data_IF_146314643211
#
_entry.id   IF_146314643211
#
_cell.length_a   1.000
_cell.length_b   1.000
_cell.length_c   1.000
_cell.angle_alpha   90.00
_cell.angle_beta   90.00
_cell.angle_gamma   90.00
#
_symmetry.space_group_name_H-M   'P 1'
#
loop_
_entity.id
_entity.type
_entity.pdbx_description
1 polymer ?
#
# COMPACT_ATOMS: atom_id res chain seq x y z
N UNK A 1 17.24 26.07 -14.07
CA UNK A 1 17.26 24.66 -12.89
C UNK A 1 16.92 23.79 -12.94
N UNK A 2 16.24 23.59 -14.25
CA UNK A 2 14.98 22.15 -14.78
C UNK A 2 16.37 21.00 -14.89
N UNK A 3 17.43 21.59 -16.04
CA UNK A 3 18.14 20.74 -16.38
C UNK A 3 19.40 20.09 -14.97
N UNK A 4 19.57 20.56 -13.78
CA UNK A 4 20.53 20.67 -13.05
C UNK A 4 19.48 19.66 -12.16
N UNK A 5 18.61 19.96 -11.98
CA UNK A 5 17.63 18.97 -10.92
C UNK A 5 17.55 17.24 -11.89
N UNK A 6 17.42 17.08 -12.84
CA UNK A 6 16.93 16.37 -13.55
C UNK A 6 18.08 15.44 -13.96
N UNK A 7 19.54 16.63 -13.80
CA UNK A 7 20.99 15.69 -13.75
C UNK A 7 21.13 15.15 -12.99
N UNK A 8 20.87 15.41 -11.56
CA UNK A 8 21.39 14.65 -10.61
C UNK A 8 20.66 13.11 -10.16
N UNK A 9 19.70 12.87 -10.82
CA UNK A 9 19.04 11.42 -10.85
C UNK A 9 19.85 10.55 -11.91
N UNK A 10 20.66 11.25 -12.59
CA UNK A 10 21.43 10.95 -13.61
C UNK A 10 22.79 10.51 -13.17
N UNK A 11 23.13 11.74 -12.57
CA UNK A 11 25.04 11.88 -11.94
C UNK A 11 25.42 11.57 -10.52
N UNK A 12 24.43 11.63 -9.24
CA UNK A 12 24.32 11.47 -8.39
C UNK A 12 25.07 9.92 -7.73
N UNK A 13 25.65 9.81 -6.47
CA UNK A 13 26.11 8.69 -6.55
C UNK A 13 24.91 8.01 -5.72
N UNK A 14 24.50 6.41 -6.43
CA UNK A 14 22.99 5.92 -6.22
C UNK A 14 22.84 5.84 -5.17
N UNK A 15 24.17 5.03 -3.82
CA UNK A 15 23.29 5.22 -2.10
C UNK A 15 23.17 6.05 -1.75
N UNK A 16 23.32 7.79 -1.74
CA UNK A 16 23.11 8.76 -1.26
C UNK A 16 21.69 9.35 -1.80
N UNK A 17 21.26 8.70 -3.35
CA UNK A 17 20.13 9.36 -4.02
C UNK A 17 19.17 8.11 -3.70
N UNK A 18 19.31 7.16 -3.77
CA UNK A 18 18.63 5.83 -3.03
C UNK A 18 18.00 6.25 -1.47
N UNK A 19 19.05 6.67 -0.99
CA UNK A 19 18.13 7.23 0.47
C UNK A 19 17.23 8.24 0.52
N UNK A 20 18.06 9.03 -0.03
CA UNK A 20 17.50 10.76 -0.12
C UNK A 20 15.65 10.30 -0.82
N UNK A 21 15.54 9.24 -1.38
CA UNK A 21 13.93 9.05 -2.18
C UNK A 21 13.12 8.10 -1.36
N UNK A 22 14.08 7.11 -0.86
CA UNK A 22 13.81 5.91 -0.21
C UNK A 22 13.13 5.84 1.15
N UNK A 23 14.22 6.71 2.39
CA UNK A 23 13.48 7.33 3.16
C UNK A 23 12.64 7.82 3.52
N UNK A 24 12.01 8.74 3.24
CA UNK A 24 11.21 9.78 2.80
C UNK A 24 9.97 8.64 2.51
N UNK A 25 9.51 8.37 1.89
CA UNK A 25 8.60 7.07 0.99
C UNK A 25 8.41 5.95 1.99
N UNK A 26 9.55 5.72 2.41
CA UNK A 26 9.03 4.52 4.04
C UNK A 26 8.57 5.19 4.71
N UNK A 27 9.24 6.65 5.78
CA UNK A 27 8.20 7.64 6.61
C UNK A 27 7.17 7.22 6.66
N UNK A 28 6.48 8.16 5.21
CA UNK A 28 5.04 8.23 4.82
C UNK A 28 4.47 6.62 5.15
N UNK A 29 4.58 5.96 4.40
CA UNK A 29 3.93 4.86 4.53
C UNK A 29 4.11 3.75 5.63
N UNK A 30 5.14 3.95 6.44
CA UNK A 30 5.38 3.32 7.59
C UNK A 30 4.67 4.27 8.74
N UNK A 31 4.07 5.92 8.86
CA UNK A 31 3.70 6.49 9.35
C UNK A 31 1.80 6.05 8.70
N UNK A 32 1.64 5.87 7.79
CA UNK A 32 0.69 5.32 7.12
C UNK A 32 -0.21 4.48 7.74
N UNK A 33 0.76 3.49 7.94
CA UNK A 33 0.41 2.04 8.69
C UNK A 33 0.08 2.04 9.95
N UNK A 34 0.90 2.92 10.76
CA UNK A 34 0.81 3.20 12.13
C UNK A 34 -0.44 3.95 12.81
N UNK A 35 -0.89 5.11 11.92
CA UNK A 35 -1.98 5.93 11.93
C UNK A 35 -3.38 5.24 11.79
N UNK A 36 -3.56 4.50 11.50
CA UNK A 36 -4.48 3.54 11.26
C UNK A 36 -4.50 2.37 12.05
N UNK A 37 -3.67 2.32 12.95
CA UNK A 37 -3.80 1.36 14.18
C UNK A 37 -4.19 1.94 15.09
N UNK A 38 -3.51 3.41 15.57
CA UNK A 38 -3.78 4.01 16.58
C UNK A 38 -5.35 4.54 16.23
N UNK A 39 -6.01 4.76 15.27
CA UNK A 39 -6.99 5.58 14.90
C UNK A 39 -8.25 3.82 15.29
N UNK A 40 -7.58 2.89 15.38
CA UNK A 40 -8.56 1.64 15.29
C UNK A 40 -8.51 1.73 17.01
N UNK A 41 -7.90 2.15 17.56
CA UNK A 41 -7.49 1.72 19.31
C UNK A 41 -8.10 2.78 19.86
N UNK A 42 -8.25 4.53 19.77
CA UNK A 42 -9.14 5.30 19.73
C UNK A 42 -11.10 4.99 20.05
N UNK A 43 -10.98 4.73 18.61
CA UNK A 43 -12.49 4.36 18.47
C UNK A 43 -12.63 2.30 19.34
N UNK A 44 -11.92 1.86 19.42
CA UNK A 44 -12.21 0.88 20.52
C UNK A 44 -12.65 1.44 21.90
N UNK A 45 -11.76 2.58 22.44
CA UNK A 45 -11.43 3.04 23.68
C UNK A 45 -12.75 3.80 24.16
N UNK A 46 -12.97 4.37 22.69
CA UNK A 46 -14.45 5.30 22.72
C UNK A 46 -15.63 5.11 22.70
N UNK A 47 -15.56 4.31 21.91
CA UNK A 47 -17.00 3.52 21.03
C UNK A 47 -17.34 2.41 21.23
N UNK A 48 -16.06 1.34 21.39
CA UNK A 48 -16.37 0.31 21.52
C UNK A 48 -15.98 -0.69 20.94
N UNK A 49 -16.31 -2.46 20.92
CA UNK A 49 -16.51 -2.76 20.01
C UNK A 49 -17.28 -3.40 18.39
N UNK A 50 -18.17 -2.50 18.50
CA UNK A 50 -19.21 -2.03 17.68
C UNK A 50 -18.93 -1.24 16.79
N UNK A 51 -18.03 -0.33 17.20
CA UNK A 51 -17.47 0.77 16.64
C UNK A 51 -16.20 0.45 16.08
N UNK A 52 -15.74 -0.35 16.43
CA UNK A 52 -14.28 -1.23 15.63
C UNK A 52 -15.13 -2.23 14.50
N UNK A 53 -15.75 -2.99 15.00
CA UNK A 53 -16.81 -3.71 14.14
C UNK A 53 -17.31 -2.84 12.41
N UNK A 54 -17.75 -1.76 12.68
CA UNK A 54 -18.21 -0.59 12.19
C UNK A 54 -16.98 -0.41 11.05
N UNK A 55 -15.72 -0.06 11.61
CA UNK A 55 -14.81 0.15 10.64
C UNK A 55 -13.84 -0.92 9.87
N UNK A 56 -14.22 -1.89 10.34
CA UNK A 56 -13.64 -3.04 9.61
C UNK A 56 -14.55 -3.58 8.35
N UNK A 57 -15.84 -3.45 8.54
CA UNK A 57 -17.20 -3.51 7.30
C UNK A 57 -16.31 -2.87 6.31
N UNK A 58 -16.35 -1.42 6.38
CA UNK A 58 -15.79 -0.35 5.58
C UNK A 58 -14.50 -0.46 5.54
N UNK A 59 -13.54 -0.80 6.04
CA UNK A 59 -12.16 -1.26 5.26
C UNK A 59 -11.87 -1.47 4.11
N UNK A 60 -12.42 -2.67 3.54
CA UNK A 60 -12.20 -3.09 2.38
C UNK A 60 -12.53 -2.00 1.12
N UNK A 61 -13.78 -1.03 1.20
CA UNK A 61 -13.66 0.13 0.76
C UNK A 61 -13.22 1.15 0.44
N UNK A 62 -12.76 1.06 1.72
CA UNK A 62 -11.48 1.86 1.56
C UNK A 62 -9.70 1.76 0.74
N UNK A 63 -9.82 0.23 1.21
CA UNK A 63 -8.88 -0.40 0.27
C UNK A 63 -8.96 -0.23 -1.37
N UNK A 64 -10.19 -0.14 -1.87
CA UNK A 64 -10.60 0.06 -2.96
C UNK A 64 -10.46 1.17 -3.47
N UNK A 65 -10.57 2.13 -2.86
CA UNK A 65 -10.13 3.91 -3.18
C UNK A 65 -8.95 4.00 -3.54
N UNK A 66 -8.09 3.81 -2.37
CA UNK A 66 -6.86 3.76 -2.20
C UNK A 66 -6.07 2.62 -3.10
N UNK A 67 -6.69 1.66 -3.64
CA UNK A 67 -6.26 0.68 -5.36
C UNK A 67 -6.26 1.92 -6.31
N UNK A 68 -7.35 2.56 -6.39
CA UNK A 68 -7.29 3.33 -7.49
C UNK A 68 -6.56 4.91 -7.79
N UNK A 69 -6.63 5.02 -6.37
CA UNK A 69 -5.60 6.18 -5.96
C UNK A 69 -4.14 5.73 -6.65
N UNK A 70 -3.86 4.83 -6.15
CA UNK A 70 -2.35 4.57 -6.19
C UNK A 70 -1.77 3.60 -7.65
N UNK A 71 -3.17 3.61 -8.30
CA UNK A 71 -2.80 2.85 -9.77
C UNK A 71 -2.83 4.17 -10.77
N UNK A 72 -3.19 5.00 -10.47
CA UNK A 72 -3.28 6.27 -11.30
C UNK A 72 -1.67 7.17 -10.43
N UNK A 73 -1.81 6.97 -9.38
CA UNK A 73 -0.10 8.07 -8.65
C UNK A 73 1.26 7.03 -9.15
N UNK A 74 0.99 5.76 -9.12
CA UNK A 74 2.40 4.89 -9.04
C UNK A 74 2.68 5.17 -10.65
N UNK A 75 1.35 4.56 -11.22
CA UNK A 75 1.45 4.99 -12.66
C UNK A 75 2.14 5.92 -13.31
N UNK A 76 1.31 7.48 -12.76
CA UNK A 76 2.15 8.30 -13.44
C UNK A 76 2.80 8.94 -12.82
N UNK A 77 3.87 8.12 -11.86
CA UNK A 77 4.97 8.66 -11.07
C UNK A 77 6.48 7.98 -12.50
N UNK A 78 5.81 6.75 -12.22
CA UNK A 78 6.85 5.79 -13.25
C UNK A 78 6.89 6.21 -14.55
N UNK A 79 5.97 6.78 -15.39
CA UNK A 79 6.05 7.54 -16.74
C UNK A 79 6.12 8.75 -16.63
N UNK A 80 5.87 10.02 -15.52
CA UNK A 80 6.81 10.90 -15.80
C UNK A 80 8.24 10.64 -15.65
N UNK A 81 8.63 9.68 -14.75
CA UNK A 81 10.25 9.58 -14.86
C UNK A 81 11.05 9.29 -15.60
N UNK A 82 10.35 8.42 -16.78
CA UNK A 82 10.92 7.78 -17.40
C UNK A 82 10.69 8.66 -18.90
N UNK A 83 9.72 9.90 -18.81
CA UNK A 83 9.76 10.95 -19.97
C UNK A 83 10.34 11.94 -19.38
N UNK A 84 10.92 12.53 -18.15
CA UNK A 84 12.02 13.27 -18.29
C UNK A 84 13.30 12.80 -18.17
N UNK A 85 13.78 11.65 -18.02
CA UNK A 85 14.84 10.38 -18.23
C UNK A 85 14.81 10.64 -20.17
N UNK A 86 13.68 10.45 -20.66
CA UNK A 86 13.80 10.74 -22.39
C UNK A 86 13.85 12.09 -22.86
N UNK A 87 13.98 13.19 -21.87
CA UNK A 87 13.51 14.61 -22.21
C UNK A 87 12.49 14.89 -23.13
N UNK A 88 11.41 14.50 -22.15
CA UNK A 88 10.09 14.54 -22.95
C UNK A 88 9.13 15.61 -21.95
N UNK A 89 9.46 16.21 -21.79
CA UNK A 89 8.73 16.96 -20.44
C UNK A 89 7.49 17.32 -20.69
N UNK A 90 7.28 17.90 -21.82
CA UNK A 90 5.62 17.81 -22.06
C UNK A 90 4.62 16.74 -21.93
N UNK A 91 5.18 15.62 -22.21
CA UNK A 91 4.35 13.79 -21.94
C UNK A 91 4.29 14.05 -20.40
N UNK A 92 4.93 14.26 -19.46
CA UNK A 92 5.42 14.27 -18.48
C UNK A 92 4.00 15.66 -17.74
N UNK A 93 4.23 16.32 -18.31
CA UNK A 93 3.40 17.46 -17.95
C UNK A 93 1.82 17.16 -17.83
N UNK A 94 1.69 16.46 -19.58
CA UNK A 94 0.28 16.31 -19.71
C UNK A 94 -0.13 14.95 -18.95
N UNK A 95 1.28 14.33 -18.76
CA UNK A 95 0.57 12.91 -17.68
C UNK A 95 -0.11 13.21 -16.35
N UNK A 96 1.36 14.56 -15.72
CA UNK A 96 0.66 14.85 -14.32
C UNK A 96 -0.69 15.80 -14.60
N UNK A 97 -0.86 16.88 -15.85
CA UNK A 97 -2.47 17.30 -15.41
C UNK A 97 -3.25 16.12 -15.42
N UNK A 98 -2.71 15.52 -16.25
CA UNK A 98 -4.35 14.39 -16.72
C UNK A 98 -4.73 13.57 -15.22
N UNK A 99 -3.40 12.85 -14.73
CA UNK A 99 -3.55 12.11 -13.23
C UNK A 99 -4.28 13.06 -11.88
N UNK A 100 -3.89 14.07 -12.56
CA UNK A 100 -4.91 15.22 -11.21
C UNK A 100 -6.46 15.09 -11.95
N UNK A 101 -6.40 15.46 -12.83
CA UNK A 101 -7.93 15.23 -13.35
C UNK A 101 -8.25 14.03 -12.95
N UNK A 102 -7.99 13.16 -13.39
CA UNK A 102 -8.69 11.62 -13.25
C UNK A 102 -8.80 10.77 -11.81
N UNK A 103 -7.88 11.47 -10.96
CA UNK A 103 -7.86 11.28 -9.90
C UNK A 103 -8.94 11.89 -8.82
N UNK A 104 -9.55 13.43 -9.36
CA UNK A 104 -10.42 13.81 -8.68
C UNK A 104 -11.88 13.15 -9.36
N UNK A 105 -11.95 12.67 -10.69
CA UNK A 105 -12.71 12.32 -11.46
C UNK A 105 -13.21 10.84 -10.64
N UNK A 106 -12.33 10.24 -10.78
CA UNK A 106 -12.87 8.65 -10.10
C UNK A 106 -12.77 9.01 -8.49
N UNK A 107 -12.60 9.81 -8.03
CA UNK A 107 -13.18 9.73 -6.41
C UNK A 107 -14.52 10.28 -6.37
N UNK A 108 -14.86 11.39 -7.47
CA UNK A 108 -16.23 12.10 -7.19
C UNK A 108 -16.96 10.29 -7.67
N UNK A 109 -16.94 9.87 -8.99
CA UNK A 109 -17.46 8.58 -9.23
C UNK A 109 -17.72 7.71 -7.95
N UNK A 110 -16.73 7.29 -7.93
CA UNK A 110 -16.53 6.02 -6.63
C UNK A 110 -17.12 6.68 -4.80
N UNK A 111 -17.27 8.22 -4.69
CA UNK A 111 -17.91 8.54 -3.55
C UNK A 111 -19.61 8.49 -4.25
N UNK A 112 -19.73 8.82 -5.19
CA UNK A 112 -21.47 8.85 -5.87
C UNK A 112 -21.82 7.19 -5.88
N UNK A 113 -20.97 6.28 -6.50
CA UNK A 113 -21.20 5.02 -6.22
C UNK A 113 -21.51 4.52 -4.72
N UNK A 114 -20.27 4.79 -3.45
CA UNK A 114 -20.68 4.83 -2.32
C UNK A 114 -22.03 5.28 -1.98
N UNK A 115 -22.22 6.26 -2.08
CA UNK A 115 -23.67 7.28 -1.35
C UNK A 115 -24.64 6.18 -2.20
N UNK A 116 -24.72 5.96 -3.12
CA UNK A 116 -26.16 4.82 -4.15
C UNK A 116 -25.79 4.07 -4.07
N UNK A 117 -25.47 3.49 -3.24
CA UNK A 117 -25.15 1.68 -3.14
C UNK A 117 -24.72 1.02 -1.34
N UNK A 118 -24.67 2.63 -0.38
CA UNK A 118 -24.34 2.03 0.93
C UNK A 118 -24.58 0.98 1.46
N UNK A 119 -25.69 1.08 1.16
CA UNK A 119 -27.02 -0.25 2.19
C UNK A 119 -25.99 -1.82 1.61
N UNK A 120 -26.48 -1.89 0.42
CA UNK A 120 -25.88 -2.95 -0.60
C UNK A 120 -24.35 -3.30 -0.39
N UNK A 121 -23.03 -2.25 -0.56
CA UNK A 121 -22.18 -2.43 -0.05
C UNK A 121 -21.58 -3.06 1.68
N UNK A 122 -22.55 -2.22 2.38
CA UNK A 122 -22.31 -2.82 4.09
C UNK A 122 -22.45 -3.87 4.27
N UNK A 123 -23.88 -4.41 3.67
CA UNK A 123 -24.24 -5.70 3.70
C UNK A 123 -23.65 -6.68 3.22
N UNK A 124 -22.55 -6.56 1.78
CA UNK A 124 -21.64 -7.12 0.95
C UNK A 124 -20.69 -7.89 2.04
N UNK A 125 -20.25 -6.17 2.59
CA UNK A 125 -18.52 -6.67 3.50
C UNK A 125 -18.89 -6.91 5.21
N UNK A 126 -20.43 -7.46 5.22
CA UNK A 126 -20.34 -7.90 6.29
C UNK A 126 -21.00 -7.15 7.59
N UNK A 127 -22.07 -6.48 7.05
CA UNK A 127 -22.36 -5.06 8.80
C UNK A 127 -23.68 -6.20 8.85
N UNK A 128 -23.90 -6.10 10.46
CA UNK A 128 -24.75 -6.60 11.23
C UNK A 128 -25.68 -5.94 11.88
N UNK A 129 -27.15 -6.22 12.13
CA UNK A 129 -27.91 -5.77 13.01
C UNK A 129 -27.08 -4.67 13.95
N UNK A 130 -26.55 -5.09 14.66
CA UNK A 130 -25.85 -4.42 15.82
C UNK A 130 -24.87 -3.17 15.71
N UNK A 131 -24.15 -3.40 13.91
CA UNK A 131 -23.10 -2.35 14.25
C UNK A 131 -23.48 -1.95 12.67
N UNK A 132 -24.74 -1.78 12.20
CA UNK A 132 -25.28 -1.25 11.09
C UNK A 132 -24.83 0.06 11.04
N UNK A 133 -25.72 0.51 12.19
CA UNK A 133 -25.69 1.80 12.17
C UNK A 133 -24.84 3.04 12.27
N UNK A 134 -23.60 2.30 13.35
CA UNK A 134 -22.34 2.55 13.26
C UNK A 134 -21.47 2.68 11.85
N UNK A 135 -21.94 1.18 11.05
CA UNK A 135 -21.22 1.48 10.15
C UNK A 135 -21.53 2.54 9.13
N UNK A 136 -22.70 2.78 8.90
CA UNK A 136 -23.56 3.42 8.38
C UNK A 136 -23.19 5.15 8.77
N UNK A 137 -23.17 5.46 9.44
CA UNK A 137 -22.38 6.37 9.98
C UNK A 137 -21.24 7.01 10.13
N UNK A 138 -20.15 6.04 9.85
CA UNK A 138 -18.87 6.03 9.61
C UNK A 138 -18.40 6.16 8.15
N UNK A 139 -19.13 5.39 7.08
CA UNK A 139 -18.74 4.91 5.87
C UNK A 139 -19.77 6.22 5.27
N UNK A 140 -20.59 7.00 5.66
CA UNK A 140 -21.35 8.60 5.25
C UNK A 140 -20.16 9.74 4.81
N UNK A 141 -19.51 9.77 6.35
CA UNK A 141 -18.15 10.50 6.33
C UNK A 141 -17.35 10.63 5.71
N UNK A 142 -16.82 8.97 5.60
CA UNK A 142 -15.56 8.51 4.36
C UNK A 142 -15.89 8.65 3.45
N UNK A 143 -17.12 8.46 2.52
CA UNK A 143 -17.72 8.74 1.26
C UNK A 143 -17.31 10.14 0.94
N UNK A 144 -18.10 10.91 1.80
CA UNK A 144 -17.43 12.59 1.70
C UNK A 144 -16.11 12.96 1.28
N UNK A 145 -14.98 12.16 1.85
CA UNK A 145 -13.77 12.57 2.01
C UNK A 145 -13.12 11.64 1.00
N UNK A 146 -13.98 10.42 -0.16
CA UNK A 146 -13.18 10.13 -0.47
C UNK A 146 -12.30 10.64 -1.95
N UNK A 147 -13.41 11.81 -2.10
CA UNK A 147 -12.62 12.33 -3.90
C UNK A 147 -11.15 13.35 -3.18
N UNK A 148 -10.71 13.55 -2.17
CA UNK A 148 -10.07 14.23 -1.29
C UNK A 148 -9.03 13.03 -1.47
N UNK A 149 -9.49 12.13 -0.74
CA UNK A 149 -8.38 11.04 -0.14
C UNK A 149 -7.78 10.50 -1.46
N UNK A 150 -8.55 10.09 -2.57
CA UNK A 150 -8.47 9.65 -3.70
C UNK A 150 -6.93 10.58 -4.90
N UNK A 151 -7.27 11.73 -4.23
CA UNK A 151 -6.50 13.09 -5.04
C UNK A 151 -5.11 12.69 -3.71
N UNK A 152 -5.17 13.23 -2.72
CA UNK A 152 -4.39 13.04 -1.91
C UNK A 152 -3.06 12.19 -1.51
N UNK A 153 -3.74 10.57 -2.33
CA UNK A 153 -2.71 9.15 -2.25
C UNK A 153 -2.31 9.53 -3.77
N UNK A 154 -2.85 10.08 -5.01
CA UNK A 154 -2.67 9.84 -6.24
C UNK A 154 -1.45 11.03 -5.92
N UNK A 155 -1.32 12.33 -5.96
CA UNK A 155 -0.70 13.05 -5.82
C UNK A 155 0.68 13.12 -5.18
N UNK A 156 0.82 11.79 -4.04
CA UNK A 156 1.96 12.02 -3.08
C UNK A 156 3.05 11.47 -4.10
N UNK A 157 2.81 10.31 -4.88
CA UNK A 157 3.76 9.54 -6.37
C UNK A 157 4.26 10.95 -6.95
N UNK A 158 3.48 11.59 -7.54
CA UNK A 158 3.69 12.72 -8.25
C UNK A 158 4.67 13.82 -7.62
N UNK A 159 4.55 13.95 -7.22
CA UNK A 159 5.50 15.39 -5.97
C UNK A 159 6.73 14.46 -5.81
N UNK A 160 6.70 13.24 -5.71
CA UNK A 160 8.29 12.10 -5.25
C UNK A 160 8.79 12.11 -7.02
N UNK A 161 8.11 12.22 -8.46
CA UNK A 161 8.59 12.10 -9.31
C UNK A 161 9.37 13.30 -9.57
N UNK A 162 8.55 14.63 -9.11
CA UNK A 162 9.28 16.25 -9.51
C UNK A 162 10.22 16.42 -8.36
N UNK A 163 10.86 15.44 -7.81
CA UNK A 163 12.26 15.43 -7.08
C UNK A 163 11.97 15.64 -5.57
N UNK A 164 10.98 15.53 -5.18
CA UNK A 164 10.47 16.60 -3.87
C UNK A 164 9.82 15.91 -2.94
N UNK A 165 10.81 14.36 -2.76
CA UNK A 165 10.33 13.08 -1.84
C UNK A 165 9.77 14.03 -0.13
N UNK A 166 10.91 14.60 0.05
CA UNK A 166 10.78 15.04 1.44
C UNK A 166 9.05 16.14 1.97
N UNK A 167 8.64 16.41 0.72
CA UNK A 167 7.97 17.00 0.74
C UNK A 167 6.34 16.37 0.93
N UNK A 168 6.79 15.44 -0.03
CA UNK A 168 5.68 14.25 -0.30
C UNK A 168 6.03 13.76 1.45
N UNK A 169 6.54 13.26 1.68
CA UNK A 169 6.57 13.00 3.48
C UNK A 169 5.83 14.17 4.18
N UNK A 170 6.15 14.80 4.29
CA UNK A 170 5.60 16.08 5.30
C UNK A 170 4.14 16.22 4.82
N UNK A 171 3.85 16.41 3.68
CA UNK A 171 2.32 16.01 3.39
C UNK A 171 1.20 14.49 4.32
N UNK A 172 2.35 13.78 4.09
CA UNK A 172 1.53 12.69 4.92
C UNK A 172 1.57 12.36 6.10
N UNK A 173 3.10 12.96 6.70
CA UNK A 173 3.18 13.27 7.87
C UNK A 173 1.78 14.28 8.90
N UNK A 174 2.09 15.33 7.85
CA UNK A 174 0.45 16.57 8.49
C UNK A 174 -0.50 16.16 8.62
N UNK A 175 -0.77 15.28 7.50
CA UNK A 175 -2.33 14.96 7.52
C UNK A 175 -2.66 13.80 8.99
N UNK A 176 -1.50 12.46 9.16
CA UNK A 176 -1.25 11.86 10.11
C UNK A 176 -1.53 11.87 11.59
N UNK A 177 -0.53 13.03 11.81
CA UNK A 177 -0.41 14.18 13.20
C UNK A 177 -1.58 14.86 13.34
N UNK A 178 -2.60 15.53 12.36
CA UNK A 178 -3.58 16.17 12.23
C UNK A 178 -4.89 15.34 12.81
N UNK A 179 -4.88 13.75 12.19
CA UNK A 179 -5.89 12.80 12.71
C UNK A 179 -5.50 12.51 13.86
N UNK A 180 -3.87 12.05 14.36
CA UNK A 180 -3.99 11.47 15.99
C UNK A 180 -4.34 12.51 16.83
N UNK A 181 -4.56 14.00 16.62
CA UNK A 181 -4.45 15.28 17.20
C UNK A 181 -6.09 14.93 17.32
N UNK A 182 -6.72 15.10 16.22
CA UNK A 182 -8.13 15.18 16.25
C UNK A 182 -9.49 13.89 16.45
N UNK A 183 -8.78 12.82 16.37
CA UNK A 183 -9.33 11.57 16.82
C UNK A 183 -9.78 11.59 18.55
N UNK A 184 -8.62 11.76 19.35
CA UNK A 184 -9.17 12.24 20.99
C UNK A 184 -10.18 13.28 20.97
N UNK A 185 -9.98 14.27 20.46
CA UNK A 185 -10.53 15.60 20.76
C UNK A 185 -11.93 15.03 19.78
N UNK A 186 -13.04 14.70 18.88
CA UNK A 186 -13.80 14.14 18.53
C UNK A 186 -14.57 13.12 19.25
N UNK A 187 -13.47 11.97 19.87
CA UNK A 187 -14.21 10.92 20.22
C UNK A 187 -14.54 11.49 21.81
N UNK A 188 -13.46 11.81 22.21
CA UNK A 188 -13.63 11.87 23.70
C UNK A 188 -13.90 13.32 24.57
N UNK A 189 -13.97 14.49 23.72
CA UNK A 189 -14.33 15.78 23.97
C UNK A 189 -15.41 16.07 23.46
N UNK A 190 -15.55 15.78 21.99
CA UNK A 190 -16.79 15.99 21.62
C UNK A 190 -17.76 15.39 21.76
N UNK A 191 -17.32 14.07 22.07
CA UNK A 191 -18.42 12.74 22.23
C UNK A 191 -19.34 12.43 20.96
N UNK A 192 -18.57 12.54 19.88
CA UNK A 192 -18.92 12.50 18.34
C UNK A 192 -18.99 10.58 18.15
N UNK A 193 -18.07 10.10 18.64
CA UNK A 193 -18.42 8.58 18.43
C UNK A 193 -17.56 7.93 17.03
N UNK A 194 -18.20 7.31 16.39
CA UNK A 194 -17.67 6.61 15.20
C UNK A 194 -18.25 7.76 14.14
N UNK A 195 -19.00 9.20 14.12
CA UNK A 195 -18.47 9.75 13.43
C UNK A 195 -17.19 10.85 13.59
N UNK A 196 -17.12 11.15 14.68
CA UNK A 196 -15.84 11.92 15.13
C UNK A 196 -14.33 11.31 14.46
N UNK A 197 -14.77 9.76 14.62
CA UNK A 197 -12.91 9.26 13.54
C UNK A 197 -13.36 9.36 12.58
N UNK A 198 -14.38 9.17 11.70
CA UNK A 198 -14.54 9.80 10.60
C UNK A 198 -14.40 10.71 10.19
N UNK A 199 -14.52 11.95 11.01
CA UNK A 199 -14.62 13.08 10.33
C UNK A 199 -12.67 13.82 10.91
N UNK A 200 -12.46 13.10 11.83
CA UNK A 200 -10.98 13.67 12.16
C UNK A 200 -10.38 12.26 11.33
N UNK A 201 -10.47 11.22 10.53
CA UNK A 201 -9.78 10.70 9.38
C UNK A 201 -9.94 11.91 7.99
N UNK A 202 -10.91 12.69 7.75
CA UNK A 202 -11.23 13.63 6.46
C UNK A 202 -10.30 14.45 6.60
N UNK A 203 -10.33 14.97 7.87
CA UNK A 203 -9.67 16.25 7.91
C UNK A 203 -8.07 16.04 7.74
N UNK A 204 -7.49 15.30 8.59
CA UNK A 204 -6.32 14.73 8.16
C UNK A 204 -6.02 14.69 6.47
N UNK A 205 -7.22 13.99 5.67
CA UNK A 205 -7.04 13.63 3.95
C UNK A 205 -7.09 14.67 3.53
N UNK A 206 -7.58 15.98 4.06
CA UNK A 206 -8.18 17.36 3.61
C UNK A 206 -6.93 17.80 3.75
N UNK A 207 -5.83 18.16 5.05
CA UNK A 207 -4.62 18.59 5.11
C UNK A 207 -3.63 17.96 3.84
N UNK A 208 -3.81 17.13 4.03
CA UNK A 208 -2.75 16.29 2.94
C UNK A 208 -3.43 16.73 1.63
N UNK A 209 -4.34 16.71 1.12
CA UNK A 209 -4.49 17.17 -0.12
C UNK A 209 -4.22 18.50 -0.49
N UNK A 210 -4.51 18.91 0.56
CA UNK A 210 -4.35 20.17 0.62
C UNK A 210 -2.77 21.15 0.24
N UNK A 211 -2.24 20.06 0.77
CA UNK A 211 -0.66 20.27 0.35
C UNK A 211 -0.40 19.93 -0.66
N UNK A 212 -1.09 19.17 -1.52
CA UNK A 212 -0.79 18.52 -2.64
C UNK A 212 -1.38 19.65 -3.56
N UNK A 213 -2.15 20.04 -3.72
CA UNK A 213 -2.86 21.33 -4.34
C UNK A 213 -1.59 22.11 -4.23
N UNK A 214 -1.21 23.07 -2.86
CA UNK A 214 -0.26 23.86 -2.68
C UNK A 214 1.30 23.41 -4.15
N UNK A 215 1.67 22.38 -3.53
CA UNK A 215 2.47 21.64 -4.32
C UNK A 215 2.47 21.96 -5.80
N UNK A 216 1.12 21.95 -6.89
CA UNK A 216 1.41 22.19 -7.99
C UNK A 216 1.05 23.25 -8.33
N UNK A 217 1.37 23.83 -7.42
CA UNK A 217 1.53 25.40 -8.04
C UNK A 217 3.14 25.87 -7.52
N UNK A 218 4.04 25.13 -7.11
CA UNK A 218 5.54 24.88 -6.53
C UNK A 218 5.97 24.31 -7.73
N UNK A 219 5.72 23.59 -8.04
CA UNK A 219 6.35 22.28 -8.85
C UNK A 219 7.79 22.88 -8.78
N UNK A 220 8.93 21.72 -9.14
CA UNK A 220 10.02 22.05 -9.46
C UNK A 220 10.70 21.90 -10.86
N UNK A 221 10.44 20.58 -11.60
CA UNK A 221 10.89 20.04 -12.93
C UNK A 221 9.56 20.04 -13.92
N UNK A 222 8.28 20.22 -13.37
CA UNK A 222 7.00 20.34 -13.99
C UNK A 222 7.01 21.76 -14.22
N UNK A 223 5.99 21.89 -15.05
CA UNK A 223 5.31 23.23 -15.89
C UNK A 223 4.10 22.99 -16.60
N UNK A 224 2.98 23.10 -15.39
CA UNK A 224 1.60 22.58 -15.52
C UNK A 224 0.90 23.88 -16.06
N UNK A 225 0.16 23.58 -17.00
CA UNK A 225 -0.95 24.32 -17.93
C UNK A 225 -2.36 23.56 -18.14
N UNK A 226 -3.09 24.84 -18.56
CA UNK A 226 -4.57 24.66 -18.20
C UNK A 226 -4.86 23.29 -19.42
N UNK A 227 -4.23 23.00 -20.35
CA UNK A 227 -3.93 22.27 -21.43
C UNK A 227 -4.10 20.81 -20.93
N UNK A 228 -3.04 20.79 -19.94
CA UNK A 228 -2.24 19.35 -19.53
C UNK A 228 -3.39 18.79 -18.53
N UNK A 229 -4.74 19.43 -18.01
CA UNK A 229 -5.25 18.79 -17.34
C UNK A 229 -6.70 17.69 -18.39
N UNK A 230 -6.66 18.36 -19.95
CA UNK A 230 -7.33 17.35 -20.62
C UNK A 230 -6.61 15.57 -20.45
N UNK A 231 -8.10 15.17 -20.37
CA UNK A 231 -7.81 13.59 -20.28
C UNK A 231 -7.88 13.33 -21.72
N UNK A 232 -6.51 12.46 -21.73
CA UNK A 232 -6.21 12.14 -23.59
C UNK A 232 -6.16 10.93 -23.37
N UNK A 233 -6.48 9.49 -24.19
CA UNK A 233 -6.73 8.47 -24.39
C UNK A 233 -4.98 7.50 -24.61
N UNK A 234 -4.43 8.29 -25.52
CA UNK A 234 -3.14 7.98 -25.22
C UNK A 234 -2.08 7.97 -24.43
N UNK A 235 -2.18 9.21 -23.16
CA UNK A 235 -1.92 9.37 -22.34
C UNK A 235 -2.12 8.55 -20.84
N UNK A 236 -3.64 8.43 -20.99
CA UNK A 236 -4.01 7.19 -20.13
C UNK A 236 -3.45 5.96 -20.35
N UNK A 237 -3.24 5.65 -21.56
CA UNK A 237 -2.92 4.29 -21.98
C UNK A 237 -1.19 4.20 -21.76
N UNK A 238 -0.62 5.19 -21.52
CA UNK A 238 0.66 5.09 -21.59
C UNK A 238 1.09 4.74 -19.78
N UNK A 239 0.25 5.35 -18.72
CA UNK A 239 0.53 5.20 -17.70
C UNK A 239 -0.29 4.65 -16.78
N UNK A 240 -1.60 4.14 -16.88
CA UNK A 240 -2.54 3.39 -16.31
C UNK A 240 -1.99 1.62 -16.30
N UNK A 241 -1.52 1.46 -17.33
CA UNK A 241 -1.00 0.21 -16.97
C UNK A 241 0.16 0.22 -15.97
N UNK A 242 0.83 0.94 -15.62
CA UNK A 242 1.88 0.68 -14.89
C UNK A 242 1.52 0.79 -13.51
N UNK A 243 0.34 1.53 -13.33
CA UNK A 243 -0.09 1.49 -11.99
C UNK A 243 -0.81 0.36 -11.74
N UNK A 244 -1.12 -0.29 -12.89
CA UNK A 244 -2.11 -1.97 -12.67
C UNK A 244 -1.78 -3.05 -11.49
N UNK A 245 -0.03 -2.87 -11.35
CA UNK A 245 0.30 -3.57 -10.16
C UNK A 245 0.07 -3.07 -8.75
N UNK A 246 0.25 -2.01 -8.92
CA UNK A 246 -0.36 -1.01 -7.12
C UNK A 246 -1.76 -1.28 -7.03
N UNK A 247 -2.43 -1.77 -8.12
CA UNK A 247 -4.05 -1.68 -7.72
C UNK A 247 -4.69 -3.06 -7.63
N UNK A 248 -3.79 -4.08 -8.09
CA UNK A 248 -3.68 -5.80 -7.84
C UNK A 248 -3.42 -6.19 -6.41
N UNK A 249 -1.93 -5.08 -6.02
CA UNK A 249 -1.63 -5.24 -4.51
C UNK A 249 -2.76 -5.59 -4.07
N UNK A 250 -3.32 -3.85 -3.95
CA UNK A 250 -4.71 -3.48 -3.25
C UNK A 250 -5.76 -4.24 -2.99
N UNK A 251 -6.35 -4.72 -4.15
CA UNK A 251 -7.56 -6.00 -4.43
C UNK A 251 -7.02 -6.80 -3.77
N UNK A 252 -6.27 -7.54 -4.25
CA UNK A 252 -5.96 -9.34 -3.91
C UNK A 252 -5.25 -9.19 -1.97
N UNK A 253 -5.08 -7.83 -1.63
CA UNK A 253 -5.18 -7.82 0.43
C UNK A 253 -6.55 -8.37 0.68
N UNK A 254 -7.35 -7.66 0.02
CA UNK A 254 -8.74 -7.78 0.19
C UNK A 254 -9.09 -9.08 0.32
N UNK A 255 -9.51 -9.64 -0.66
CA UNK A 255 -9.50 -10.75 -1.09
C UNK A 255 -8.96 -11.80 -0.69
N UNK A 256 -7.96 -12.30 -0.37
CA UNK A 256 -6.82 -12.77 0.08
C UNK A 256 -7.32 -13.13 2.01
N UNK A 257 -7.50 -11.80 2.34
CA UNK A 257 -8.14 -11.70 3.62
C UNK A 257 -9.02 -12.23 4.42
N UNK A 258 -10.21 -11.68 3.17
CA UNK A 258 -11.88 -12.64 3.14
C UNK A 258 -11.73 -14.40 2.89
N UNK A 259 -10.74 -14.73 2.63
CA UNK A 259 -10.46 -16.09 2.10
C UNK A 259 -9.80 -16.57 3.15
N UNK A 260 -8.78 -16.24 3.61
CA UNK A 260 -7.99 -16.46 5.17
C UNK A 260 -8.96 -16.44 5.49
N UNK A 261 -9.59 -15.78 6.33
CA UNK A 261 -10.48 -15.40 7.80
C UNK A 261 -11.31 -16.74 7.21
N UNK A 262 -12.22 -16.98 6.30
CA UNK A 262 -13.12 -18.02 6.23
C UNK A 262 -12.32 -19.07 6.08
N UNK A 263 -11.26 -19.27 6.11
CA UNK A 263 -10.38 -20.73 6.25
C UNK A 263 -10.43 -21.14 7.38
N UNK A 264 -9.79 -20.09 8.04
CA UNK A 264 -9.32 -20.01 9.97
C UNK A 264 -10.62 -20.38 10.28
N UNK A 265 -11.71 -19.81 9.81
CA UNK A 265 -13.27 -20.03 10.92
C UNK A 265 -13.78 -21.64 10.64
N UNK A 266 -13.33 -21.99 9.58
CA UNK A 266 -13.63 -22.86 9.22
C UNK A 266 -13.23 -24.33 9.61
N UNK A 267 -11.95 -23.91 9.51
CA UNK A 267 -11.01 -25.25 10.51
C UNK A 267 -10.07 -24.84 11.49
N UNK A 268 -10.47 -23.81 11.86
CA UNK A 268 -10.14 -23.44 13.34
C UNK A 268 -11.29 -24.05 13.92
N UNK A 269 -12.75 -24.12 13.82
CA UNK A 269 -13.50 -24.96 14.69
C UNK A 269 -13.47 -26.54 15.23
N UNK A 270 -12.87 -27.35 14.08
CA UNK A 270 -12.61 -28.20 14.40
C UNK A 270 -10.96 -28.38 15.00
N UNK A 271 -10.57 -27.44 15.29
CA UNK A 271 -8.89 -27.54 15.91
C UNK A 271 -9.15 -27.36 17.50
N UNK A 272 -7.78 -27.98 18.27
CA UNK A 272 -8.02 -27.92 19.52
C UNK A 272 -8.35 -26.03 19.75
N UNK A 273 -7.90 -25.36 19.07
CA UNK A 273 -8.02 -23.60 19.35
C UNK A 273 -9.10 -23.21 19.56
N UNK A 274 -10.10 -23.73 18.58
CA UNK A 274 -11.48 -23.44 18.15
C UNK A 274 -11.50 -22.30 16.73
N UNK A 275 -12.84 -21.40 16.76
CA UNK A 275 -12.19 -20.10 15.78
C UNK A 275 -12.20 -18.73 15.81
N UNK A 276 -12.30 -18.90 17.25
CA UNK A 276 -11.66 -17.47 17.34
C UNK A 276 -10.42 -17.10 17.93
N UNK A 277 -9.32 -17.87 18.38
CA UNK A 277 -8.18 -18.07 18.38
C UNK A 277 -7.25 -17.37 17.39
N UNK A 278 -7.25 -18.46 16.20
CA UNK A 278 -6.81 -18.53 15.12
C UNK A 278 -6.71 -17.21 14.36
N UNK A 279 -8.59 -16.62 14.25
CA UNK A 279 -8.72 -14.94 13.42
C UNK A 279 -8.07 -14.27 14.07
N UNK A 280 -8.19 -14.03 15.52
CA UNK A 280 -7.59 -12.94 16.70
C UNK A 280 -6.02 -13.04 16.43
N UNK A 281 -5.45 -14.64 16.44
CA UNK A 281 -3.73 -14.26 16.43
C UNK A 281 -3.61 -14.04 14.86
N UNK A 282 -4.41 -14.22 14.05
CA UNK A 282 -3.67 -13.72 12.24
C UNK A 282 -3.60 -12.56 11.88
N UNK A 283 -4.95 -11.87 13.00
CA UNK A 283 -5.15 -10.18 13.16
C UNK A 283 -3.60 -9.24 13.27
N UNK A 284 -3.09 -9.77 14.38
CA UNK A 284 -2.45 -9.56 14.75
C UNK A 284 -1.01 -9.64 14.17
N UNK A 285 -0.72 -10.74 13.35
CA UNK A 285 0.29 -11.13 12.60
C UNK A 285 0.43 -10.31 11.26
N UNK A 286 -1.02 -10.58 10.59
CA UNK A 286 -1.20 -9.37 9.46
C UNK A 286 -0.78 -7.62 9.96
N UNK A 287 -1.13 -7.37 11.18
CA UNK A 287 -0.83 -6.11 11.42
C UNK A 287 0.60 -5.78 11.30
N UNK A 288 2.13 -7.03 12.10
CA UNK A 288 3.22 -6.92 12.43
C UNK A 288 3.46 -7.05 10.66
N UNK A 289 3.40 -7.90 10.26
CA UNK A 289 3.43 -8.01 8.13
C UNK A 289 3.20 -6.78 7.16
N UNK A 290 2.03 -6.12 7.82
CA UNK A 290 1.88 -4.39 6.92
C UNK A 290 2.74 -3.71 7.13
N UNK A 291 3.34 -3.76 8.65
CA UNK A 291 4.63 -2.77 8.84
C UNK A 291 5.54 -3.15 8.47
N UNK A 292 6.05 -4.27 8.04
CA UNK A 292 6.69 -4.93 7.21
C UNK A 292 7.36 -4.42 5.98
N UNK A 293 5.98 -4.81 5.05
CA UNK A 293 5.80 -4.45 3.57
C UNK A 293 5.64 -3.05 3.54
N UNK A 294 4.85 -2.23 4.67
CA UNK A 294 5.23 -0.72 4.16
C UNK A 294 6.55 -0.15 4.39
N UNK A 295 7.30 -0.85 4.82
CA UNK A 295 8.97 -0.09 4.89
C UNK A 295 9.70 -1.11 3.35
N UNK A 296 8.87 -2.06 2.94
CA UNK A 296 8.83 -2.93 1.49
C UNK A 296 9.05 -1.56 0.54
N UNK A 297 7.63 -1.77 0.40
CA UNK A 297 6.83 -0.63 -0.67
C UNK A 297 7.68 0.82 -0.80
N UNK A 298 8.28 1.32 0.52
CA UNK A 298 8.43 2.61 0.78
C UNK A 298 9.92 2.45 0.25
N UNK A 299 10.67 1.65 0.67
CA UNK A 299 12.02 1.57 -0.45
C UNK A 299 11.90 1.35 -1.67
N UNK A 300 10.86 0.50 -2.11
CA UNK A 300 11.04 -0.07 -3.78
C UNK A 300 10.33 1.27 -4.31
N UNK A 301 9.15 1.89 -3.63
CA UNK A 301 8.38 2.84 -4.66
C UNK A 301 9.27 4.24 -4.40
N UNK A 302 10.07 4.32 -3.21
CA UNK A 302 10.92 5.42 -3.50
C UNK A 302 12.45 5.46 -4.36
N UNK A 303 12.13 4.33 -5.19
CA UNK A 303 13.08 4.52 -5.95
C UNK A 303 12.35 4.11 -7.84
N UNK A 304 11.63 4.40 -7.72
CA UNK A 304 10.78 4.59 -8.67
C UNK A 304 11.06 5.47 -9.77
N UNK A 305 11.37 7.19 -9.22
CA UNK A 305 11.77 8.30 -10.28
C UNK A 305 13.29 7.65 -10.32
N UNK A 306 14.02 7.42 -9.51
CA UNK A 306 15.34 6.88 -9.97
C UNK A 306 15.82 5.70 -11.11
N UNK A 307 15.29 4.81 -11.03
CA UNK A 307 14.47 4.14 -12.18
C UNK A 307 14.41 4.35 -13.47
N UNK A 308 12.95 5.43 -13.03
CA UNK A 308 12.52 5.35 -14.20
C UNK A 308 13.33 6.50 -15.48
N UNK A 309 13.94 7.10 -14.24
CA UNK A 309 14.43 8.88 -15.14
C UNK A 309 15.90 8.27 -15.71
N UNK A 310 16.95 7.13 -15.17
CA UNK A 310 17.63 6.08 -15.56
C UNK A 310 17.33 5.75 -16.80
N UNK A 311 16.57 4.80 -16.94
CA UNK A 311 15.78 3.86 -17.93
C UNK A 311 15.78 4.88 -19.17
N UNK A 312 14.91 5.94 -18.45
CA UNK A 312 14.65 6.37 -19.82
C UNK A 312 15.79 7.14 -20.67
N UNK A 313 16.98 7.77 -19.82
CA UNK A 313 18.16 8.28 -20.32
C UNK A 313 19.43 7.18 -20.52
N UNK A 314 18.92 5.97 -20.62
CA UNK A 314 19.43 5.18 -21.45
C UNK A 314 20.95 4.79 -20.62
N UNK A 315 20.57 5.17 -19.16
CA UNK A 315 21.49 5.00 -18.36
C UNK A 315 21.72 3.54 -17.29
N UNK A 316 21.44 2.39 -18.58
CA UNK A 316 21.22 0.82 -18.06
C UNK A 316 22.46 0.50 -16.96
N UNK A 317 23.47 1.03 -17.06
CA UNK A 317 24.42 0.61 -15.95
C UNK A 317 23.67 1.24 -14.47
N UNK A 318 23.66 2.27 -14.15
CA UNK A 318 23.00 3.13 -13.24
C UNK A 318 21.73 2.10 -12.77
N UNK A 319 20.81 1.42 -13.81
CA UNK A 319 19.41 0.65 -13.46
C UNK A 319 20.17 -0.74 -12.65
N UNK A 320 20.92 -1.27 -13.16
CA UNK A 320 20.92 -1.76 -12.82
C UNK A 320 21.89 -2.11 -11.51
N UNK A 321 22.76 -1.15 -10.93
CA UNK A 321 23.48 -0.57 -9.71
C UNK A 321 21.86 0.00 -8.74
N UNK A 322 21.10 0.37 -9.14
CA UNK A 322 19.62 0.49 -8.29
C UNK A 322 19.47 -0.80 -8.14
N UNK A 323 18.90 -1.78 -9.04
CA UNK A 323 18.79 -2.88 -9.21
C UNK A 323 18.79 -3.88 -7.72
N UNK A 324 20.28 -4.45 -8.02
CA UNK A 324 20.94 -5.15 -7.24
C UNK A 324 20.81 -4.70 -5.57
N UNK A 325 21.29 -3.07 -5.61
CA UNK A 325 21.15 -2.24 -4.18
C UNK A 325 19.57 -2.34 -3.33
N UNK A 326 18.55 -2.39 -4.52
CA UNK A 326 17.43 -2.37 -4.03
C UNK A 326 16.76 -4.02 -3.27
N UNK A 327 17.41 -4.92 -3.98
CA UNK A 327 16.83 -5.96 -3.87
C UNK A 327 18.18 -6.95 -2.76
N UNK A 328 19.17 -6.59 -2.40
CA UNK A 328 19.90 -6.91 -1.58
C UNK A 328 19.11 -5.99 -0.32
N UNK A 329 18.86 -4.82 -0.20
CA UNK A 329 18.37 -3.68 0.74
C UNK A 329 17.37 -4.59 1.53
N UNK A 330 16.13 -4.85 0.46
CA UNK A 330 15.05 -5.80 0.67
C UNK A 330 15.24 -6.95 1.34
N UNK A 331 15.95 -7.65 1.17
CA UNK A 331 16.52 -9.34 1.54
C UNK A 331 17.19 -8.80 2.44
N UNK A 332 17.99 -7.90 3.03
CA UNK A 332 18.41 -7.69 4.61
C UNK A 332 16.92 -7.16 5.05
N UNK A 333 16.48 -6.56 4.65
CA UNK A 333 15.15 -6.25 6.03
C UNK A 333 14.07 -7.34 6.08
N UNK A 334 14.30 -8.19 4.56
CA UNK A 334 13.33 -9.34 4.81
C UNK A 334 14.44 -10.29 6.19
N UNK A 335 15.06 -10.43 6.06
CA UNK A 335 15.90 -11.53 6.77
C UNK A 335 16.18 -10.71 8.20
N UNK A 336 16.31 -9.42 8.61
CA UNK A 336 15.97 -8.78 9.60
C UNK A 336 14.78 -8.73 10.54
N UNK A 337 13.65 -8.77 9.82
CA UNK A 337 12.40 -8.82 10.04
C UNK A 337 11.78 -10.60 10.58
N UNK A 338 12.58 -11.20 9.63
CA UNK A 338 12.20 -12.68 10.13
C UNK A 338 13.17 -13.28 11.34
N UNK A 339 13.91 -12.93 11.50
CA UNK A 339 15.09 -12.85 13.14
C UNK A 339 13.88 -12.17 13.94
N UNK A 340 14.01 -11.01 13.61
CA UNK A 340 12.77 -10.51 14.91
C UNK A 340 11.69 -11.30 14.97
N UNK A 341 10.69 -11.73 13.76
CA UNK A 341 9.23 -12.51 14.16
C UNK A 341 9.58 -14.00 14.23
N UNK A 342 10.97 -14.60 14.43
CA UNK A 342 11.60 -15.86 14.98
C UNK A 342 11.82 -15.82 16.34
N UNK A 343 12.67 -14.82 16.68
CA UNK A 343 12.85 -14.80 18.12
C UNK A 343 12.25 -14.14 19.01
N UNK A 344 11.68 -13.34 18.93
CA UNK A 344 10.60 -12.52 19.61
C UNK A 344 9.05 -12.47 19.60
N UNK A 345 8.62 -13.94 18.95
CA UNK A 345 7.44 -14.04 18.87
C UNK A 345 6.36 -13.80 19.35
N UNK A 346 6.78 -14.06 20.95
CA UNK A 346 6.16 -13.94 22.35
C UNK A 346 6.43 -12.42 22.86
N UNK A 347 7.37 -11.91 22.62
CA UNK A 347 7.41 -10.45 23.09
C UNK A 347 7.03 -9.42 21.98
N UNK A 348 6.45 -9.89 20.69
CA UNK A 348 5.61 -9.47 20.35
C UNK A 348 4.08 -9.31 20.53
N UNK A 349 3.44 -10.42 20.81
CA UNK A 349 2.36 -10.68 21.18
C UNK A 349 1.83 -10.27 22.77
N UNK A 350 2.84 -10.25 23.65
CA UNK A 350 2.07 -9.88 24.78
C UNK A 350 1.76 -8.23 24.69
N UNK A 351 2.68 -7.36 23.85
CA UNK A 351 2.38 -5.91 23.19
C UNK A 351 0.81 -5.48 23.25
N UNK A 352 -0.10 -7.25 22.06
CA UNK A 352 -0.64 -7.12 21.66
C UNK A 352 -1.97 -7.79 22.84
N UNK A 353 -1.23 -8.41 24.04
CA UNK A 353 -2.06 -8.61 25.12
C UNK A 353 -1.95 -10.47 25.14
N UNK A 354 -2.06 -11.06 25.89
CA UNK A 354 -1.28 -12.20 26.08
C UNK A 354 -2.70 -12.78 26.88
N UNK A 355 -3.62 -13.92 26.44
CA UNK A 355 -5.02 -14.12 26.74
C UNK A 355 -5.08 -15.80 27.59
N UNK A 356 -4.46 -16.29 27.00
CA UNK A 356 -4.26 -17.88 27.69
C UNK A 356 -2.67 -19.18 26.64
N UNK A 357 -2.55 -19.94 27.32
CA UNK A 357 -1.39 -20.49 27.05
C UNK A 357 -1.72 -21.09 25.76
N UNK A 358 -2.94 -21.32 25.47
CA UNK A 358 -3.12 -22.04 23.93
C UNK A 358 -3.38 -20.83 23.23
N UNK A 359 -3.96 -19.97 23.31
CA UNK A 359 -3.58 -18.12 22.78
C UNK A 359 -2.05 -18.02 22.04
N UNK A 360 -1.21 -18.06 22.98
CA UNK A 360 0.41 -17.78 23.19
C UNK A 360 0.92 -19.20 21.97
N UNK A 361 0.30 -20.13 22.48
CA UNK A 361 1.05 -21.55 21.71
C UNK A 361 1.17 -21.04 20.14
N UNK A 362 -0.29 -20.73 19.70
CA UNK A 362 -1.18 -20.75 18.38
C UNK A 362 -0.48 -19.72 17.54
N UNK A 363 0.04 -18.31 18.35
CA UNK A 363 0.17 -17.00 18.33
C UNK A 363 2.02 -17.40 18.14
N UNK A 364 2.51 -18.26 18.71
CA UNK A 364 4.08 -18.39 18.75
C UNK A 364 4.21 -18.82 16.86
N UNK A 365 3.14 -19.92 17.00
CA UNK A 365 3.31 -21.03 15.79
C UNK A 365 3.06 -20.52 14.40
N UNK A 366 2.54 -19.39 14.62
CA UNK A 366 1.56 -18.28 13.28
C UNK A 366 2.65 -17.56 12.96
N UNK A 367 3.44 -16.95 14.18
CA UNK A 367 4.62 -16.11 13.84
C UNK A 367 5.56 -16.63 13.21
N UNK A 368 5.91 -17.94 13.79
CA UNK A 368 6.92 -18.66 13.27
C UNK A 368 6.76 -19.22 11.56
N UNK A 369 5.01 -19.63 11.42
CA UNK A 369 5.66 -20.39 10.14
C UNK A 369 4.80 -19.31 9.19
N UNK A 370 3.97 -18.37 9.52
CA UNK A 370 3.44 -17.33 8.15
C UNK A 370 4.47 -16.38 7.55
N UNK A 371 5.45 -16.01 8.72
CA UNK A 371 6.28 -15.15 8.38
C UNK A 371 7.34 -15.73 7.84
N UNK A 372 7.67 -17.18 7.82
CA UNK A 372 9.05 -17.76 7.47
C UNK A 372 9.54 -17.29 6.09
N UNK A 373 8.95 -17.06 4.80
CA UNK A 373 9.72 -16.68 4.27
C UNK A 373 9.61 -15.21 3.90
N UNK A 374 9.85 -14.09 4.50
CA UNK A 374 9.92 -12.44 4.80
C UNK A 374 10.89 -12.01 3.46
N UNK A 375 11.68 -13.10 3.95
CA UNK A 375 13.15 -12.22 3.12
C UNK A 375 12.91 -12.57 1.43
N UNK A 376 12.07 -13.32 1.43
CA UNK A 376 11.40 -13.75 -0.30
C UNK A 376 10.17 -12.45 -0.90
N UNK A 377 8.98 -12.57 0.44
CA UNK A 377 8.50 -12.00 -0.06
C UNK A 377 8.76 -10.20 -0.04
N UNK A 378 9.68 -9.44 0.23
CA UNK A 378 10.25 -8.43 0.32
C UNK A 378 10.71 -7.95 -1.02
N UNK A 379 11.61 -9.19 -1.23
CA UNK A 379 12.13 -9.29 -2.62
C UNK A 379 11.34 -9.05 -4.06
N UNK A 380 10.39 -9.89 -3.73
CA UNK A 380 8.83 -10.33 -4.51
C UNK A 380 8.27 -8.98 -4.79
N UNK A 381 7.88 -8.36 -3.12
CA UNK A 381 7.39 -6.96 -3.94
C UNK A 381 8.20 -5.81 -4.62
N UNK A 382 9.61 -5.67 -4.31
CA UNK A 382 10.61 -4.87 -5.05
C UNK A 382 10.66 -4.96 -6.65
N UNK A 383 10.68 -6.23 -6.25
CA UNK A 383 10.67 -6.89 -8.20
C UNK A 383 9.40 -6.39 -8.71
N UNK A 384 8.17 -6.60 -8.25
CA UNK A 384 7.11 -5.76 -9.05
C UNK A 384 7.33 -4.35 -9.56
N UNK A 385 7.63 -3.52 -8.09
CA UNK A 385 7.87 -2.31 -8.33
C UNK A 385 9.09 -1.71 -9.07
N UNK A 386 9.98 -2.29 -9.18
CA UNK A 386 10.96 -2.28 -9.84
C UNK A 386 11.05 -2.12 -11.43
N UNK A 387 10.54 -3.80 -11.49
CA UNK A 387 9.36 -3.65 -13.22
C UNK A 387 8.87 -2.34 -13.59
N UNK A 388 7.60 -2.11 -12.71
CA UNK A 388 6.66 -0.95 -12.51
C UNK A 388 7.53 0.32 -13.39
N UNK A 389 8.76 0.37 -12.19
CA UNK A 389 9.75 2.10 -12.47
C UNK A 389 10.38 1.84 -13.84
N UNK A 390 10.57 0.70 -14.14
CA UNK A 390 11.11 0.58 -15.65
C UNK A 390 10.68 0.66 -16.92
N UNK A 391 8.98 0.97 -16.86
CA UNK A 391 8.04 1.04 -17.82
C UNK A 391 7.66 -0.62 -18.76
N UNK A 392 7.76 -1.47 -17.71
CA UNK A 392 7.42 -2.62 -18.09
C UNK A 392 5.97 -3.50 -17.49
N UNK A 393 5.36 -2.99 -17.91
CA UNK A 393 3.54 -3.57 -17.06
C UNK A 393 3.23 -4.44 -16.89
N UNK A 394 3.08 -5.42 -18.11
CA UNK A 394 3.41 -6.90 -18.23
C UNK A 394 4.00 -7.64 -17.48
N UNK A 395 5.26 -7.24 -17.33
CA UNK A 395 6.27 -8.29 -16.32
C UNK A 395 5.59 -7.67 -14.93
N UNK A 396 5.48 -6.55 -14.37
CA UNK A 396 4.68 -5.78 -12.85
C UNK A 396 3.68 -6.55 -12.97
N UNK A 397 2.70 -6.20 -13.57
CA UNK A 397 1.33 -6.34 -12.82
C UNK A 397 1.66 -7.73 -13.16
N UNK A 398 2.11 -9.09 -13.95
CA UNK A 398 1.80 -9.86 -14.45
C UNK A 398 2.41 -11.28 -13.26
N UNK A 399 3.66 -10.54 -12.75
CA UNK A 399 4.11 -11.08 -11.24
C UNK A 399 3.10 -10.67 -10.10
N UNK A 400 2.60 -9.96 -9.71
CA UNK A 400 1.92 -9.34 -8.92
C UNK A 400 0.76 -10.35 -9.05
N UNK A 401 -0.09 -10.13 -10.40
CA UNK A 401 -1.21 -11.08 -10.38
C UNK A 401 -0.95 -12.79 -10.37
N UNK A 402 0.14 -12.98 -10.47
CA UNK A 402 0.25 -14.25 -10.15
C UNK A 402 0.97 -14.90 -9.02
N UNK A 403 1.34 -13.57 -8.02
CA UNK A 403 1.34 -13.94 -6.59
C UNK A 403 0.22 -13.69 -5.72
N UNK A 404 -0.55 -12.70 -6.05
CA UNK A 404 -1.79 -12.25 -5.37
C UNK A 404 -2.95 -12.99 -5.36
N UNK A 405 -3.13 -13.31 -6.91
CA UNK A 405 -4.38 -14.16 -7.47
C UNK A 405 -4.17 -15.96 -7.44
N UNK A 406 -3.07 -15.71 -8.30
CA UNK A 406 -3.37 -17.24 -8.76
C UNK A 406 -2.41 -18.33 -7.55
N UNK A 407 -1.77 -17.40 -6.64
CA UNK A 407 -1.20 -18.50 -5.98
C UNK A 407 -1.67 -18.18 -4.62
N UNK A 408 -2.46 -16.90 -3.85
CA UNK A 408 -2.30 -16.77 -2.89
C UNK A 408 -3.72 -17.13 -2.18
N UNK A 409 -4.59 -16.78 -3.13
CA UNK A 409 -6.21 -17.45 -3.08
C UNK A 409 -6.21 -18.98 -3.65
N UNK A 410 -5.64 -19.55 -4.30
CA UNK A 410 -5.78 -21.16 -4.62
C UNK A 410 -5.19 -21.72 -3.09
N UNK A 411 -4.08 -21.61 -2.97
CA UNK A 411 -3.67 -22.19 -2.29
C UNK A 411 -4.24 -21.94 -0.55
N UNK A 412 -4.58 -20.62 -0.05
CA UNK A 412 -5.24 -20.57 1.00
C UNK A 412 -6.43 -21.55 1.11
N UNK A 413 -7.40 -21.51 0.11
CA UNK A 413 -8.79 -22.66 0.01
C UNK A 413 -7.82 -24.01 -0.51
N UNK A 414 -7.01 -24.51 -1.24
CA UNK A 414 -6.32 -26.01 -0.86
C UNK A 414 -5.96 -26.59 0.04
N UNK A 415 -4.60 -25.93 0.78
CA UNK A 415 -3.98 -26.19 1.36
C UNK A 415 -4.36 -26.79 2.87
N UNK A 416 -5.83 -26.21 3.08
CA UNK A 416 -6.03 -26.33 4.35
C UNK A 416 -6.73 -27.91 4.09
N UNK A 417 -6.97 -28.27 3.12
CA UNK A 417 -7.80 -29.67 2.86
C UNK A 417 -6.82 -31.13 2.78
N UNK A 418 -5.84 -30.63 2.87
CA UNK A 418 -4.55 -31.77 3.01
C UNK A 418 -3.66 -31.45 4.42
N UNK A 419 -3.82 -30.14 4.88
CA UNK A 419 -3.24 -29.89 6.18
C UNK A 419 -4.32 -29.70 7.30
N UNK A 420 -5.26 -29.19 7.17
CA UNK A 420 -6.33 -29.01 8.28
C UNK A 420 -5.73 -27.23 8.96
N UNK A 421 -5.93 -26.77 9.63
CA UNK A 421 -5.29 -25.48 10.33
C UNK A 421 -4.33 -24.75 9.67
N UNK A 422 -3.21 -25.74 9.94
CA UNK A 422 -1.79 -25.69 9.43
C UNK A 422 -1.73 -25.08 8.21
N UNK A 423 -2.48 -25.57 7.20
CA UNK A 423 -2.78 -25.69 5.54
C UNK A 423 -3.15 -24.02 5.27
N UNK A 424 -3.80 -23.39 6.46
CA UNK A 424 -4.20 -21.86 6.05
C UNK A 424 -2.81 -21.27 6.36
N UNK A 425 -1.68 -21.30 6.98
CA UNK A 425 -0.68 -21.07 7.89
C UNK A 425 0.54 -21.15 6.61
N UNK A 426 0.61 -22.44 6.06
CA UNK A 426 1.73 -22.62 4.88
C UNK A 426 1.08 -21.92 3.47
N UNK A 427 -0.02 -21.44 3.43
CA UNK A 427 -0.65 -20.97 2.39
C UNK A 427 0.74 -19.74 1.75
N UNK A 428 0.83 -18.70 2.85
CA UNK A 428 1.71 -17.33 2.43
C UNK A 428 3.09 -17.63 1.91
N UNK A 429 3.70 -18.50 2.61
CA UNK A 429 4.99 -18.97 2.83
C UNK A 429 4.94 -19.99 1.23
N UNK A 430 4.16 -20.45 1.09
CA UNK A 430 4.21 -21.51 -0.58
C UNK A 430 3.96 -20.27 -1.22
N UNK A 431 3.31 -19.54 -1.65
CA UNK A 431 2.57 -18.54 -2.48
C UNK A 431 3.99 -17.58 -2.47
N UNK A 432 4.94 -17.54 -1.40
CA UNK A 432 6.19 -16.01 -1.90
C UNK A 432 7.24 -17.29 -2.44
N UNK A 433 7.66 -18.61 -2.06
CA UNK A 433 8.12 -19.40 -2.92
C UNK A 433 8.32 -19.20 -4.02
N UNK A 434 6.59 -20.05 -4.58
CA UNK A 434 6.47 -20.20 -5.88
C UNK A 434 6.89 -18.67 -6.83
N UNK A 435 6.56 -17.80 -6.38
CA UNK A 435 6.72 -15.88 -7.14
C UNK A 435 8.12 -16.01 -7.26
N UNK A 436 8.84 -16.12 -6.27
CA UNK A 436 10.42 -15.79 -6.04
C UNK A 436 10.96 -16.51 -6.97
N UNK A 437 10.86 -17.72 -7.48
CA UNK A 437 11.19 -18.31 -8.54
C UNK A 437 11.20 -17.51 -9.88
N UNK A 438 9.70 -17.07 -9.90
CA UNK A 438 8.94 -16.31 -11.30
C UNK A 438 9.87 -15.10 -11.23
N UNK A 439 10.17 -14.35 -10.23
CA UNK A 439 10.84 -12.96 -9.87
C UNK A 439 12.47 -13.31 -10.13
N UNK A 440 12.72 -14.41 -9.63
CA UNK A 440 14.48 -14.39 -9.86
C UNK A 440 14.49 -14.56 -11.33
N UNK A 441 13.44 -15.39 -12.19
CA UNK A 441 13.54 -15.44 -13.40
C UNK A 441 13.72 -14.24 -14.51
N UNK A 442 12.89 -13.27 -13.95
CA UNK A 442 12.66 -12.15 -14.67
C UNK A 442 13.46 -11.21 -14.27
N UNK A 443 14.08 -10.60 -13.20
CA UNK A 443 14.72 -9.78 -12.61
C UNK A 443 16.42 -10.59 -13.39
N UNK A 444 16.87 -11.97 -13.54
CA UNK A 444 18.38 -12.48 -14.33
C UNK A 444 18.07 -11.92 -15.32
N UNK A 445 16.63 -12.08 -16.36
CA UNK A 445 16.49 -11.99 -17.72
C UNK A 445 16.82 -10.00 -17.79
N UNK A 446 16.40 -9.39 -17.32
CA UNK A 446 16.36 -8.19 -17.23
C UNK A 446 18.24 -7.42 -16.79
N UNK A 447 18.37 -8.49 -15.43
CA UNK A 447 19.85 -7.89 -15.79
C UNK A 447 20.98 -8.21 -16.45
N UNK A 448 20.15 -9.85 -17.40
CA UNK A 448 21.30 -9.68 -18.74
C UNK A 448 21.00 -8.49 -19.83
N UNK A 449 19.68 -7.77 -20.06
CA UNK A 449 19.41 -7.08 -20.67
C UNK A 449 20.03 -5.20 -20.36
N UNK A 450 19.81 -5.15 -19.17
CA UNK A 450 21.05 -3.90 -18.31
C UNK A 450 22.17 -3.88 -18.26
N UNK A 451 23.12 -4.79 -19.13
CA UNK A 451 24.11 -5.47 -19.18
C UNK A 451 25.12 -4.49 -20.69
N UNK A 452 23.87 -4.55 -21.56
CA UNK A 452 23.82 -4.14 -23.10
C UNK A 452 24.39 -2.48 -22.32
#
# INVERSE_FOLDING_TARGET
MEEKQNAVLGTAPLGRLMMKFALPCTVSLLVGALYNIVDQIFIGWGVGYLGNGATNVVFPLTVLALGLAVMIGDGACSYVSICFGKNQPENANRAVGSAVALSVLVGIAVAVLYAVFQMPLLSLFGATEANLSYAKEYFTYITIGVPIYVFGQAINPIIRSDGSPQFAMLSMLAGAIANCILDPIAIFVLHWGVMGAAAATVAGQVITAAMGVWYLFHTKALRLKADNFKLRGRILGAYLPLGLCSFLAQISLVIAMAATNNMLVQYGAFSKYGADIPLTVLGIVMKVFQIIISITIGMAAGCIPIVGYNYGAQLLRRCRGVLWRLMGAEFLLGVLALLITQLFPRQIIDLFGSESELYNEFAVTTFRVYLCMLPLATVNKAAFIFMQAMGRPVESAGLSFFREVLLAVPLVMLLPKAFGLMGVLYSMPAADILTFFASCFVLLRTDRQLRK
#
